data_IF_141422540776
#
_entry.id   IF_141422540776
#
_cell.length_a   1.000
_cell.length_b   1.000
_cell.length_c   1.000
_cell.angle_alpha   90.00
_cell.angle_beta   90.00
_cell.angle_gamma   90.00
#
_symmetry.space_group_name_H-M   'P 1'
#
loop_
_entity.id
_entity.type
_entity.pdbx_description
1 polymer ?
#
# COMPACT_ATOMS: atom_id res chain seq x y z
N UNK A 1 10.34 -19.92 -2.70
CA UNK A 1 9.66 -19.12 -3.39
C UNK A 1 8.46 -18.82 -1.89
N UNK A 2 7.76 -17.97 -1.73
CA UNK A 2 6.60 -18.08 -1.17
C UNK A 2 5.23 -18.75 -1.88
N UNK A 3 4.79 -20.25 -1.28
CA UNK A 3 3.17 -20.26 -2.04
C UNK A 3 2.24 -19.31 -1.85
N UNK A 4 2.01 -18.59 -3.01
CA UNK A 4 1.05 -18.28 -3.24
C UNK A 4 1.97 -17.15 -4.35
N UNK A 5 1.97 -17.77 -5.65
CA UNK A 5 2.11 -16.36 -6.74
C UNK A 5 1.30 -15.74 -6.78
N UNK A 6 1.06 -14.30 -6.82
CA UNK A 6 0.38 -13.47 -6.87
C UNK A 6 0.20 -13.28 -8.31
N UNK A 7 -0.88 -13.82 -9.17
CA UNK A 7 -1.60 -13.42 -10.78
C UNK A 7 -1.50 -11.98 -10.82
N UNK A 8 -0.20 -11.75 -11.42
CA UNK A 8 -0.19 -10.20 -11.67
C UNK A 8 -0.88 -9.76 -12.92
N UNK A 9 -0.77 -10.75 -13.63
CA UNK A 9 -1.78 -10.72 -14.62
C UNK A 9 -3.21 -10.46 -14.60
N UNK A 10 -3.82 -11.23 -14.10
CA UNK A 10 -4.83 -10.64 -12.85
C UNK A 10 -5.07 -9.53 -12.17
N UNK A 11 -3.96 -8.81 -11.75
CA UNK A 11 -4.11 -7.92 -10.60
C UNK A 11 -4.25 -6.67 -12.06
N UNK A 12 -3.84 -7.05 -13.05
CA UNK A 12 -3.90 -6.05 -14.25
C UNK A 12 -4.81 -5.67 -14.72
N UNK A 13 -5.44 -6.66 -15.09
CA UNK A 13 -7.04 -6.72 -15.07
C UNK A 13 -7.89 -5.88 -14.10
N UNK A 14 -7.55 -6.02 -12.63
CA UNK A 14 -8.63 -5.45 -11.94
C UNK A 14 -8.38 -3.74 -11.84
N UNK A 15 -6.67 -4.00 -11.42
CA UNK A 15 -6.40 -2.28 -11.92
C UNK A 15 -7.04 -1.85 -12.99
N UNK A 16 -7.14 -2.18 -13.99
CA UNK A 16 -7.58 -1.06 -15.64
C UNK A 16 -9.04 -1.80 -15.39
N UNK A 17 -9.65 -2.27 -14.45
CA UNK A 17 -11.26 -2.66 -14.40
C UNK A 17 -11.88 -1.02 -13.71
N UNK A 18 -10.47 -0.90 -12.53
CA UNK A 18 -11.08 -0.11 -11.22
C UNK A 18 -11.06 1.31 -11.72
N UNK A 19 -10.05 0.99 -12.66
CA UNK A 19 -9.65 2.22 -13.62
C UNK A 19 -11.03 3.28 -14.32
N UNK A 20 -11.71 1.96 -14.91
CA UNK A 20 -13.10 2.00 -15.83
C UNK A 20 -14.04 1.95 -15.16
N UNK A 21 -14.15 1.72 -14.34
CA UNK A 21 -15.21 2.07 -13.06
C UNK A 21 -15.03 3.36 -12.49
N UNK A 22 -14.83 4.34 -12.79
CA UNK A 22 -14.31 5.80 -12.20
C UNK A 22 -15.73 6.49 -13.03
N UNK A 23 -16.04 7.32 -12.30
CA UNK A 23 -17.34 8.44 -12.94
C UNK A 23 -16.69 9.53 -13.58
N UNK A 24 -15.38 9.91 -12.73
CA UNK A 24 -15.01 11.10 -13.35
C UNK A 24 -14.61 10.62 -14.79
N UNK A 25 -14.94 11.61 -16.38
CA UNK A 25 -14.33 10.87 -17.42
C UNK A 25 -13.04 11.05 -17.35
N UNK A 26 -12.30 12.33 -16.59
CA UNK A 26 -10.80 13.31 -16.87
C UNK A 26 -9.76 11.96 -16.09
N UNK A 27 -10.55 11.40 -14.76
CA UNK A 27 -9.64 10.55 -13.99
C UNK A 27 -9.43 9.06 -14.98
N UNK A 28 -10.84 8.75 -15.84
CA UNK A 28 -10.58 7.75 -16.11
C UNK A 28 -10.07 7.48 -16.92
N UNK A 29 -9.95 8.56 -18.17
CA UNK A 29 -9.49 8.85 -19.52
C UNK A 29 -8.11 9.03 -19.15
N UNK A 30 -7.57 9.43 -18.59
CA UNK A 30 -6.03 10.00 -17.99
C UNK A 30 -5.48 8.24 -17.33
N UNK A 31 -6.31 7.86 -16.44
CA UNK A 31 -6.16 6.73 -16.01
C UNK A 31 -5.80 5.24 -16.46
N UNK A 32 -6.53 5.30 -17.89
CA UNK A 32 -6.30 4.18 -19.10
C UNK A 32 -5.49 4.05 -19.72
N UNK A 33 -4.95 5.66 -20.16
CA UNK A 33 -4.02 5.84 -20.79
C UNK A 33 -2.86 5.57 -20.24
N UNK A 34 -2.49 5.71 -18.78
CA UNK A 34 -1.37 5.82 -18.25
C UNK A 34 -1.27 4.24 -17.68
N UNK A 35 -2.31 3.62 -17.74
CA UNK A 35 -1.88 1.95 -17.57
C UNK A 35 -1.85 1.35 -18.58
N UNK A 36 -1.73 1.68 -20.09
CA UNK A 36 -1.30 1.50 -20.96
C UNK A 36 -0.29 1.64 -21.70
N UNK A 37 0.12 2.74 -21.21
CA UNK A 37 1.60 3.43 -21.99
C UNK A 37 2.71 2.58 -20.86
N UNK A 38 2.49 2.03 -19.52
CA UNK A 38 3.09 1.49 -19.00
C UNK A 38 2.92 0.21 -18.71
N UNK A 39 2.03 -0.28 -19.25
CA UNK A 39 1.59 -1.84 -18.85
C UNK A 39 2.93 -2.65 -18.75
N UNK A 40 3.73 -2.44 -19.74
CA UNK A 40 5.26 -3.47 -19.27
C UNK A 40 5.70 -3.66 -17.71
N UNK A 41 5.70 -1.96 -17.73
CA UNK A 41 6.35 -1.83 -15.99
C UNK A 41 5.85 -2.08 -15.02
N UNK A 42 4.07 -1.40 -14.80
CA UNK A 42 3.21 -2.20 -14.35
C UNK A 42 3.40 -3.87 -13.97
N UNK A 43 3.72 -4.58 -14.65
CA UNK A 43 4.13 -5.87 -14.81
C UNK A 43 4.97 -6.99 -14.25
N UNK A 44 6.17 -5.48 -14.36
CA UNK A 44 7.18 -6.20 -13.74
C UNK A 44 7.80 -5.75 -12.68
N UNK A 45 7.85 -4.38 -12.48
CA UNK A 45 8.62 -3.52 -11.35
C UNK A 45 8.49 -4.01 -10.21
N UNK A 46 8.89 -4.15 -9.38
CA UNK A 46 9.03 -4.45 -7.86
C UNK A 46 8.45 -3.42 -6.62
N UNK A 47 7.89 -3.20 -5.82
CA UNK A 47 6.97 -2.39 -5.23
C UNK A 47 8.08 -2.04 -4.43
N UNK A 48 9.50 -2.63 -3.93
CA UNK A 48 10.17 -2.22 -3.49
C UNK A 48 11.57 -2.99 -3.60
N UNK A 49 12.59 -2.36 -3.14
CA UNK A 49 13.93 -2.64 -3.13
C UNK A 49 14.17 -3.93 -2.02
N UNK A 50 13.75 -3.84 -1.25
CA UNK A 50 13.85 -4.67 0.23
C UNK A 50 13.23 -5.14 0.92
N UNK A 51 11.92 -4.18 1.11
CA UNK A 51 11.06 -4.55 2.68
C UNK A 51 9.97 -5.23 2.10
N UNK A 52 8.85 -4.69 1.23
CA UNK A 52 7.57 -5.28 0.80
C UNK A 52 7.33 -5.25 -0.15
N UNK A 53 6.46 -6.08 -1.29
CA UNK A 53 6.11 -6.22 -2.50
C UNK A 53 7.51 -5.92 -3.49
N UNK A 54 8.69 -6.74 -2.85
CA UNK A 54 9.72 -7.07 -3.31
C UNK A 54 9.36 -8.24 -4.04
N UNK A 55 8.90 -8.15 -5.36
CA UNK A 55 8.82 -9.41 -6.51
C UNK A 55 7.83 -8.38 -7.75
N UNK A 56 7.98 -9.35 -8.78
CA UNK A 56 8.03 -8.70 -10.02
C UNK A 56 6.54 -8.39 -9.79
N UNK A 57 6.21 -7.12 -10.57
CA UNK A 57 4.48 -6.48 -10.46
C UNK A 57 4.35 -6.11 -8.98
N UNK A 58 5.00 -5.95 -8.28
CA UNK A 58 4.93 -5.44 -6.68
C UNK A 58 4.61 -4.28 -6.26
N UNK A 59 4.73 -3.67 -7.46
CA UNK A 59 4.07 -1.77 -7.52
C UNK A 59 2.89 -1.67 -7.98
N UNK A 60 2.46 -2.46 -8.90
CA UNK A 60 1.15 -3.02 -9.09
C UNK A 60 0.22 -3.42 -8.46
N UNK A 61 0.04 -4.17 -7.67
CA UNK A 61 -0.21 -4.89 -6.39
C UNK A 61 -0.75 -4.26 -5.70
N UNK A 62 0.98 -3.55 -5.03
CA UNK A 62 0.60 -2.56 -4.09
C UNK A 62 -0.53 -1.44 -4.12
N UNK A 63 -0.34 -0.89 -5.13
CA UNK A 63 -1.07 0.23 -5.95
C UNK A 63 -2.47 0.14 -6.30
N UNK A 64 -3.16 -1.31 -6.55
CA UNK A 64 -4.27 -1.61 -7.04
C UNK A 64 -4.82 -2.08 -5.29
N UNK A 65 -4.09 -2.16 -4.12
CA UNK A 65 -4.67 -2.56 -3.08
C UNK A 65 -4.87 -1.18 -2.76
N UNK A 66 -4.16 -0.42 -2.46
CA UNK A 66 -4.48 0.91 -2.09
C UNK A 66 -5.55 1.67 -2.67
N UNK A 67 -5.08 1.72 -4.09
CA UNK A 67 -6.63 2.34 -4.71
C UNK A 67 -7.78 1.56 -4.38
N UNK A 68 -7.93 0.35 -3.85
CA UNK A 68 -9.36 -0.20 -3.72
C UNK A 68 -9.40 0.24 -2.36
N UNK A 69 -8.75 0.24 -1.49
CA UNK A 69 -8.94 0.53 0.55
C UNK A 69 -8.67 2.01 0.17
N UNK A 70 -8.29 2.89 -0.63
CA UNK A 70 -8.96 4.59 -0.41
C UNK A 70 -10.21 4.93 -1.25
N UNK A 71 -10.47 4.03 -2.14
CA UNK A 71 -12.28 3.87 -2.66
C UNK A 71 -13.29 3.81 -1.51
N UNK A 72 -12.58 2.85 -0.93
CA UNK A 72 -13.88 2.39 -0.05
C UNK A 72 -14.08 3.41 1.21
N UNK A 73 -13.08 3.52 1.84
CA UNK A 73 -12.64 4.66 2.75
C UNK A 73 -12.81 6.14 2.51
N UNK A 74 -12.55 6.65 1.24
CA UNK A 74 -13.42 8.09 0.51
C UNK A 74 -14.68 7.59 0.99
N UNK A 75 -15.80 6.57 0.26
CA UNK A 75 -17.39 6.04 0.53
C UNK A 75 -17.94 6.32 1.96
N UNK A 76 -16.88 6.35 2.93
CA UNK A 76 -17.47 6.63 4.17
C UNK A 76 -16.99 7.97 4.50
N UNK A 77 -16.84 8.95 4.17
CA UNK A 77 -16.39 10.13 4.31
C UNK A 77 -17.26 11.30 3.89
N UNK A 78 -18.21 11.63 4.52
CA UNK A 78 -18.97 12.58 3.85
C UNK A 78 -17.83 13.72 3.02
N UNK A 79 -17.84 13.87 1.77
CA UNK A 79 -17.45 15.29 1.22
C UNK A 79 -16.00 14.61 0.49
N UNK A 80 -15.38 13.37 0.58
CA UNK A 80 -14.53 12.97 0.28
C UNK A 80 -15.01 12.79 -1.24
N UNK A 81 -13.85 13.13 -2.11
CA UNK A 81 -14.08 12.64 -3.95
C UNK A 81 -13.65 11.26 -3.76
N UNK A 82 -14.48 10.23 -4.27
CA UNK A 82 -14.48 8.53 -3.90
C UNK A 82 -13.41 9.00 -5.55
N UNK A 83 -13.72 9.20 -6.60
CA UNK A 83 -12.65 8.38 -8.02
C UNK A 83 -11.15 9.75 -8.06
N UNK A 84 -11.14 10.59 -6.76
CA UNK A 84 -9.81 11.05 -6.37
C UNK A 84 -9.40 10.37 -5.84
N UNK A 85 -9.55 9.89 -4.59
CA UNK A 85 -8.65 9.31 -3.30
C UNK A 85 -8.54 7.73 -4.55
N UNK A 86 -9.86 6.99 -5.13
CA UNK A 86 -9.43 5.84 -5.99
C UNK A 86 -8.24 6.21 -6.98
N UNK A 87 -8.07 7.09 -7.91
CA UNK A 87 -7.08 7.02 -9.04
C UNK A 87 -5.80 8.06 -8.14
N UNK A 88 -5.75 8.34 -6.94
CA UNK A 88 -4.95 8.69 -6.61
C UNK A 88 -4.03 7.14 -5.31
N UNK A 89 -5.16 7.02 -5.30
CA UNK A 89 -4.55 4.91 -4.61
C UNK A 89 -3.80 4.29 -5.74
N UNK A 90 -4.48 4.41 -7.01
CA UNK A 90 -3.53 3.40 -8.15
C UNK A 90 -2.46 4.11 -8.27
N UNK A 91 -2.24 5.73 -8.23
CA UNK A 91 -0.89 6.19 -8.92
C UNK A 91 -0.31 6.76 -8.35
N UNK A 92 -0.56 6.85 -7.01
CA UNK A 92 0.37 7.62 -6.17
C UNK A 92 2.11 7.10 -5.56
N UNK A 93 2.65 5.79 -6.70
CA UNK A 93 3.54 4.99 -6.63
C UNK A 93 3.95 4.77 -7.98
N UNK A 94 3.37 5.52 -8.98
CA UNK A 94 3.47 5.40 -10.35
C UNK A 94 4.86 5.64 -10.97
N UNK A 95 5.73 6.26 -10.04
CA UNK A 95 6.78 7.04 -10.34
C UNK A 95 8.03 5.54 -10.31
N UNK A 96 7.80 5.13 -9.32
CA UNK A 96 8.44 3.77 -9.30
C UNK A 96 8.63 2.90 -10.07
N UNK A 97 7.92 3.05 -11.32
CA UNK A 97 8.12 2.30 -12.44
C UNK A 97 9.21 2.65 -13.87
N UNK A 98 9.87 3.81 -13.34
CA UNK A 98 10.99 4.51 -13.57
C UNK A 98 12.24 4.66 -12.46
N UNK A 99 12.07 4.50 -11.57
CA UNK A 99 12.80 4.73 -10.41
C UNK A 99 13.65 3.45 -10.31
N UNK A 100 13.42 2.24 -10.65
CA UNK A 100 13.55 0.69 -10.40
C UNK A 100 13.71 0.45 -12.15
N UNK A 101 15.01 -0.40 -11.82
CA UNK A 101 15.39 -1.15 -12.98
C UNK A 101 15.47 -2.72 -12.57
N UNK A 102 15.92 -3.77 -13.57
CA UNK A 102 15.92 -5.01 -13.13
C UNK A 102 17.49 -5.14 -14.18
N UNK A 103 18.14 -6.08 -13.42
CA UNK A 103 19.55 -6.65 -14.07
C UNK A 103 19.24 -7.60 -13.57
N UNK A 104 18.69 -8.97 -14.49
CA UNK A 104 18.70 -10.20 -14.08
C UNK A 104 17.37 -10.35 -12.99
N UNK A 105 17.71 -10.79 -11.80
CA UNK A 105 17.07 -10.73 -10.21
C UNK A 105 17.35 -9.55 -9.38
N UNK A 106 18.58 -9.10 -10.08
CA UNK A 106 18.84 -7.69 -9.11
C UNK A 106 18.03 -6.45 -9.23
N UNK A 107 17.01 -5.82 -7.97
CA UNK A 107 16.53 -4.56 -8.59
C UNK A 107 17.51 -3.27 -8.28
N UNK A 108 18.16 -2.46 -8.96
CA UNK A 108 18.68 -1.47 -9.03
C UNK A 108 17.94 -0.20 -9.16
N UNK A 109 18.59 0.87 -8.57
CA UNK A 109 18.01 2.18 -8.91
C UNK A 109 18.63 2.78 -10.05
N UNK A 110 17.44 3.03 -10.70
CA UNK A 110 18.34 4.20 -11.83
C UNK A 110 18.65 5.64 -11.74
N UNK A 111 19.31 5.99 -12.77
CA UNK A 111 19.80 7.48 -12.20
C UNK A 111 19.09 8.70 -11.74
N UNK A 112 18.16 8.82 -12.48
CA UNK A 112 16.93 9.34 -12.32
C UNK A 112 16.04 9.48 -11.01
N UNK A 113 16.53 7.66 -10.65
CA UNK A 113 15.66 7.44 -9.19
C UNK A 113 16.56 7.41 -8.07
N UNK A 114 17.64 7.37 -8.36
CA UNK A 114 18.63 8.71 -7.40
C UNK A 114 18.99 9.56 -6.99
N UNK A 115 18.56 10.59 -7.80
CA UNK A 115 18.90 12.09 -8.12
C UNK A 115 17.26 12.53 -7.55
N UNK A 116 16.13 11.94 -8.47
CA UNK A 116 15.00 13.11 -8.29
C UNK A 116 13.48 12.12 -7.12
N UNK A 117 14.08 10.73 -6.92
CA UNK A 117 13.11 10.24 -6.14
C UNK A 117 11.63 9.72 -7.07
N UNK A 118 11.22 9.09 -6.31
CA UNK A 118 9.88 8.54 -7.11
C UNK A 118 8.20 9.35 -7.13
N UNK A 119 8.60 10.01 -6.11
CA UNK A 119 7.44 11.36 -5.88
C UNK A 119 7.39 12.16 -7.27
N UNK A 120 8.61 12.36 -7.14
CA UNK A 120 9.07 13.92 -8.42
C UNK A 120 8.55 13.29 -9.70
N UNK A 121 9.20 11.78 -9.99
CA UNK A 121 9.04 11.26 -11.08
C UNK A 121 7.50 11.19 -11.47
N UNK A 122 7.10 10.50 -10.56
CA UNK A 122 5.38 9.93 -10.52
C UNK A 122 4.44 11.23 -10.82
N UNK A 123 5.12 12.10 -10.35
CA UNK A 123 3.95 13.60 -10.28
C UNK A 123 4.38 14.57 -11.91
N UNK A 124 5.85 14.24 -12.33
CA UNK A 124 6.24 14.70 -13.32
C UNK A 124 5.30 14.05 -15.20
N UNK A 125 5.87 12.59 -14.82
CA UNK A 125 5.01 11.47 -15.92
C UNK A 125 3.68 11.29 -15.85
N UNK A 126 2.93 11.35 -14.55
CA UNK A 126 1.34 11.81 -14.92
C UNK A 126 1.02 13.36 -15.49
N UNK A 127 1.90 14.12 -14.86
CA UNK A 127 1.81 15.36 -15.91
C UNK A 127 1.68 15.80 -16.88
N UNK A 128 2.70 14.96 -17.49
CA UNK A 128 3.13 14.87 -18.83
C UNK A 128 2.37 13.61 -19.60
N UNK A 129 1.65 12.89 -19.28
CA UNK A 129 0.75 11.78 -19.72
C UNK A 129 -1.04 12.61 -20.13
N UNK A 130 -1.21 13.55 -18.82
CA UNK A 130 -2.09 14.31 -18.83
C UNK A 130 -2.45 15.43 -19.83
N UNK A 131 -1.52 15.97 -20.08
CA UNK A 131 -1.42 17.63 -20.79
C UNK A 131 -2.37 17.43 -21.92
N UNK A 132 -2.77 16.19 -22.59
CA UNK A 132 -3.34 16.10 -24.27
C UNK A 132 -5.03 15.71 -23.48
N UNK A 133 -5.09 15.87 -22.42
CA UNK A 133 -6.64 15.58 -21.54
C UNK A 133 -7.40 16.85 -21.28
N UNK A 134 -6.49 17.79 -21.07
CA UNK A 134 -6.68 18.63 -19.98
C UNK A 134 -7.71 19.78 -21.27
N UNK A 135 -9.03 20.12 -20.93
CA UNK A 135 -10.20 20.69 -21.83
C UNK A 135 -10.93 21.70 -21.30
N UNK A 136 -10.22 22.10 -20.18
CA UNK A 136 -10.85 22.64 -19.18
C UNK A 136 -10.19 23.46 -17.98
N UNK A 137 -10.22 24.47 -16.86
CA UNK A 137 -9.51 25.18 -15.92
C UNK A 137 -10.41 23.55 -14.84
N UNK A 138 -11.33 22.64 -14.78
CA UNK A 138 -11.35 22.32 -14.24
C UNK A 138 -10.62 21.20 -13.82
N UNK A 139 -10.13 20.33 -15.03
CA UNK A 139 -9.26 19.21 -15.50
C UNK A 139 -7.73 19.80 -15.44
N UNK A 140 -7.70 20.91 -14.96
CA UNK A 140 -6.26 21.17 -14.43
C UNK A 140 -6.14 21.15 -12.89
N UNK A 141 -7.21 21.71 -12.35
CA UNK A 141 -7.43 21.74 -10.81
C UNK A 141 -7.34 20.20 -10.25
N UNK A 142 -8.03 19.23 -11.40
CA UNK A 142 -7.98 17.79 -11.02
C UNK A 142 -6.57 17.32 -10.82
N UNK A 143 -6.02 17.16 -12.09
CA UNK A 143 -4.83 16.74 -12.20
C UNK A 143 -3.58 17.54 -11.20
N UNK A 144 -3.77 18.50 -10.92
CA UNK A 144 -3.13 19.15 -9.62
C UNK A 144 -3.42 18.64 -8.23
N UNK A 145 -4.44 18.13 -7.83
CA UNK A 145 -4.89 17.46 -6.80
C UNK A 145 -4.14 16.02 -6.78
N UNK A 146 -4.31 15.30 -8.14
CA UNK A 146 -3.50 14.25 -8.45
C UNK A 146 -2.14 14.04 -8.29
N UNK A 147 -1.40 15.45 -8.62
CA UNK A 147 0.01 15.55 -8.36
C UNK A 147 0.25 15.51 -6.92
N UNK A 148 -0.85 16.59 -6.56
CA UNK A 148 -0.57 16.60 -4.70
C UNK A 148 -0.43 15.13 -4.13
N UNK A 149 -1.91 14.45 -4.75
CA UNK A 149 -1.35 13.28 -3.98
C UNK A 149 -0.24 12.34 -3.80
N UNK A 150 0.40 12.58 -5.22
CA UNK A 150 1.63 11.72 -5.72
C UNK A 150 3.00 12.49 -4.52
N UNK A 151 2.97 13.80 -4.43
CA UNK A 151 4.17 14.44 -3.61
C UNK A 151 4.12 14.47 -2.16
N UNK A 152 2.58 13.66 -1.66
CA UNK A 152 1.86 14.04 -0.03
C UNK A 152 1.83 12.37 0.60
N UNK A 153 1.97 11.79 -0.34
CA UNK A 153 1.75 10.29 0.37
C UNK A 153 2.66 9.81 1.59
N UNK A 154 3.68 10.52 1.58
CA UNK A 154 4.47 9.88 2.31
C UNK A 154 3.97 10.53 3.94
N UNK A 155 3.24 11.35 3.65
CA UNK A 155 2.54 12.33 5.02
C UNK A 155 3.20 13.55 5.60
N UNK A 156 4.91 13.06 5.91
CA UNK A 156 5.39 14.06 6.61
C UNK A 156 6.79 13.79 5.66
N UNK A 157 7.68 15.40 5.30
CA UNK A 157 8.81 15.56 4.53
C UNK A 157 9.59 14.45 5.08
N UNK A 158 10.10 14.42 6.77
CA UNK A 158 11.01 13.10 6.98
C UNK A 158 11.09 11.92 6.53
N UNK A 159 9.59 11.51 6.17
CA UNK A 159 9.52 10.43 5.13
C UNK A 159 10.03 10.66 3.32
N UNK A 160 10.22 11.92 3.22
CA UNK A 160 10.49 12.09 1.86
C UNK A 160 9.35 12.85 0.87
N UNK A 161 8.47 13.56 1.40
CA UNK A 161 7.50 14.03 0.85
C UNK A 161 7.31 15.07 1.16
N UNK A 162 7.33 16.19 -0.80
CA UNK A 162 8.14 16.90 -0.80
C UNK A 162 7.00 18.41 -0.26
N UNK A 163 5.74 17.99 0.15
CA UNK A 163 4.53 18.45 0.99
C UNK A 163 3.63 17.70 1.71
N UNK A 164 3.48 17.77 2.69
CA UNK A 164 2.11 17.05 3.36
C UNK A 164 0.53 17.11 3.04
N UNK A 165 0.02 16.04 2.98
CA UNK A 165 -1.21 16.06 2.54
C UNK A 165 -2.20 17.66 3.16
N UNK A 166 -2.72 17.67 1.76
CA UNK A 166 -3.35 18.99 2.12
C UNK A 166 -5.29 19.19 1.60
N UNK A 167 -5.67 17.81 1.41
CA UNK A 167 -6.99 17.45 1.32
C UNK A 167 -7.47 16.26 1.83
N UNK A 168 -8.95 15.75 1.66
CA UNK A 168 -9.61 14.48 2.36
C UNK A 168 -8.61 13.31 2.08
N UNK A 169 -8.23 13.24 0.31
CA UNK A 169 -8.20 11.61 -0.71
C UNK A 169 -6.52 12.01 -0.28
N UNK A 170 -5.96 13.02 -0.11
CA UNK A 170 -4.38 12.64 -0.17
C UNK A 170 -4.27 12.18 1.86
N UNK A 171 -5.05 12.16 2.59
CA UNK A 171 -5.03 11.83 4.04
C UNK A 171 -5.31 10.28 3.58
N UNK A 172 -6.43 10.03 2.98
CA UNK A 172 -6.42 8.55 2.60
C UNK A 172 -5.91 7.89 2.42
N UNK A 173 -5.24 8.25 1.04
CA UNK A 173 -3.83 7.55 0.27
C UNK A 173 -3.15 7.27 1.16
N UNK A 174 -2.58 8.55 2.02
CA UNK A 174 -0.80 8.46 2.38
C UNK A 174 -1.51 7.36 3.74
N UNK A 175 -2.86 7.23 4.43
CA UNK A 175 -2.81 6.17 5.39
C UNK A 175 -3.09 4.65 4.89
N UNK A 176 -3.31 4.82 3.73
CA UNK A 176 -3.88 3.47 2.98
C UNK A 176 -2.91 2.73 2.36
N UNK A 177 -1.42 3.77 2.13
CA UNK A 177 -0.31 3.66 1.66
C UNK A 177 0.91 2.57 2.96
N UNK A 178 0.24 3.75 4.04
CA UNK A 178 1.44 3.02 5.75
C UNK A 178 0.48 1.68 6.25
N UNK A 179 -0.90 1.73 5.78
CA UNK A 179 -1.59 0.89 5.85
C UNK A 179 -0.93 -0.49 5.38
N UNK A 180 -0.96 -0.84 4.32
CA UNK A 180 -0.46 -2.28 3.44
C UNK A 180 0.54 -2.44 3.57
N UNK A 181 1.93 -1.24 3.67
CA UNK A 181 3.16 -1.53 3.95
C UNK A 181 3.25 -1.87 5.20
N UNK A 182 2.64 -1.50 6.16
CA UNK A 182 2.92 -2.10 8.00
C UNK A 182 2.41 -3.62 7.53
N UNK A 183 1.37 -3.99 7.45
CA UNK A 183 0.37 -5.08 7.15
C UNK A 183 1.38 -6.11 6.16
N UNK A 184 2.15 -5.64 5.06
CA UNK A 184 2.87 -7.19 4.59
C UNK A 184 3.77 -7.07 5.01
N UNK A 185 4.31 -6.11 5.83
CA UNK A 185 5.83 -6.82 6.98
C UNK A 185 5.61 -6.98 7.93
N UNK A 186 4.55 -6.54 8.49
CA UNK A 186 3.71 -7.92 9.54
C UNK A 186 4.02 -9.23 9.46
N UNK A 187 3.15 -9.15 8.14
CA UNK A 187 2.28 -10.64 7.51
C UNK A 187 3.56 -11.46 7.33
N UNK A 188 4.65 -10.57 6.66
CA UNK A 188 6.22 -11.60 5.94
C UNK A 188 6.78 -11.90 7.14
N UNK A 189 6.83 -10.77 8.29
CA UNK A 189 7.59 -11.03 9.73
C UNK A 189 6.85 -12.13 10.38
N UNK A 190 5.48 -12.61 10.39
CA UNK A 190 4.35 -13.49 11.36
C UNK A 190 4.95 -14.69 10.39
N UNK A 191 5.21 -14.63 8.94
CA UNK A 191 5.70 -15.91 8.54
C UNK A 191 6.77 -16.54 8.94
N UNK A 192 7.96 -15.77 8.71
CA UNK A 192 9.05 -16.05 9.10
C UNK A 192 9.13 -16.49 10.56
N UNK A 193 8.50 -16.18 11.32
CA UNK A 193 8.43 -16.31 13.10
C UNK A 193 7.70 -17.79 12.96
N UNK A 194 6.90 -18.33 11.65
CA UNK A 194 6.20 -19.48 11.86
C UNK A 194 5.35 -19.71 12.73
N UNK A 195 4.98 -20.81 13.16
CA UNK A 195 3.84 -21.58 13.74
C UNK A 195 3.62 -21.51 15.13
N UNK A 196 5.39 -21.56 15.63
CA UNK A 196 5.48 -21.74 17.10
C UNK A 196 5.86 -20.91 17.91
N UNK A 197 6.00 -19.90 17.46
CA UNK A 197 6.33 -18.46 18.16
C UNK A 197 4.75 -17.31 17.96
N UNK A 198 4.51 -17.17 18.92
CA UNK A 198 3.60 -16.02 19.25
C UNK A 198 3.62 -14.72 18.88
N UNK A 199 5.09 -14.08 18.36
CA UNK A 199 5.65 -13.01 18.16
C UNK A 199 6.60 -13.01 17.22
N UNK A 200 7.05 -12.02 16.37
CA UNK A 200 7.62 -11.78 15.55
C UNK A 200 8.78 -11.00 16.09
N UNK A 201 9.75 -10.98 15.31
CA UNK A 201 11.52 -9.89 15.94
C UNK A 201 10.62 -8.23 15.85
N UNK A 202 11.24 -7.95 16.62
CA UNK A 202 10.83 -6.12 16.06
C UNK A 202 11.20 -5.58 14.72
N UNK A 203 9.35 -5.07 14.32
CA UNK A 203 9.91 -4.51 12.89
C UNK A 203 10.37 -3.23 13.30
N UNK A 204 11.31 -2.82 12.59
CA UNK A 204 11.82 -1.24 12.65
C UNK A 204 10.77 -0.40 12.36
N UNK A 205 10.28 -0.75 10.80
CA UNK A 205 9.00 0.61 10.00
C UNK A 205 7.73 0.74 11.00
N UNK A 206 7.25 -0.81 12.11
CA UNK A 206 6.40 -0.66 12.81
C UNK A 206 6.58 0.12 14.36
N UNK A 207 7.07 0.78 14.31
CA UNK A 207 7.38 1.45 15.81
C UNK A 207 8.38 0.30 15.93
N UNK A 208 9.29 -0.20 15.39
CA UNK A 208 10.50 -0.93 16.13
C UNK A 208 9.83 -2.24 17.66
N UNK A 209 8.57 -2.40 17.15
CA UNK A 209 7.63 -3.55 18.06
C UNK A 209 7.76 -4.95 17.86
N UNK A 210 7.61 -5.75 18.43
CA UNK A 210 7.04 -7.07 17.99
C UNK A 210 5.85 -7.20 17.84
N UNK A 211 4.85 -8.16 17.11
CA UNK A 211 3.82 -7.88 16.58
C UNK A 211 3.22 -9.59 17.03
N UNK A 212 2.09 -9.60 17.28
CA UNK A 212 1.31 -11.22 17.65
C UNK A 212 1.27 -11.70 16.32
N UNK A 213 1.57 -12.96 16.48
CA UNK A 213 1.10 -13.53 14.80
C UNK A 213 -0.51 -14.64 14.94
N UNK A 214 -1.11 -14.32 14.46
CA UNK A 214 -1.87 -14.51 14.68
C UNK A 214 -2.72 -16.18 13.43
N UNK A 215 -1.38 -16.95 13.08
CA UNK A 215 -0.82 -17.89 12.85
C UNK A 215 -0.55 -18.83 13.81
N UNK A 216 -0.43 -18.27 14.95
CA UNK A 216 -0.15 -18.97 16.08
C UNK A 216 -1.60 -19.17 16.49
N UNK A 217 -2.73 -18.71 16.20
CA UNK A 217 -3.62 -19.09 16.33
C UNK A 217 -4.54 -20.09 16.41
N UNK A 218 -4.42 -20.68 14.83
CA UNK A 218 -4.38 -21.81 13.86
C UNK A 218 -3.72 -23.10 14.86
N UNK A 219 -2.60 -22.85 15.35
CA UNK A 219 -1.81 -24.10 15.77
C UNK A 219 -2.37 -24.21 17.01
N UNK A 220 -2.84 -23.12 18.02
CA UNK A 220 -3.10 -23.28 19.17
C UNK A 220 -4.28 -23.93 19.74
N UNK A 221 -5.47 -23.49 18.40
CA UNK A 221 -6.64 -24.36 18.19
C UNK A 221 -6.99 -25.34 18.18
N UNK A 222 -6.09 -26.33 17.68
CA UNK A 222 -5.60 -27.89 17.73
C UNK A 222 -4.60 -28.18 18.72
N UNK A 223 -4.36 -27.73 19.56
CA UNK A 223 -4.18 -28.08 20.95
C UNK A 223 -4.87 -28.03 22.05
N UNK A 224 -5.19 -29.82 22.90
CA UNK A 224 -6.04 -29.28 24.19
C UNK A 224 -5.80 -28.48 24.86
N UNK A 225 -6.49 -27.79 25.65
CA UNK A 225 -6.53 -27.16 26.53
C UNK A 225 -5.48 -27.27 27.31
N UNK A 226 -4.52 -26.67 27.77
CA UNK A 226 -3.54 -26.13 28.58
C UNK A 226 -3.98 -25.18 29.98
N UNK A 227 -5.24 -26.15 30.13
CA UNK A 227 -5.96 -25.97 31.69
C UNK A 227 -4.42 -26.37 32.64
N UNK A 228 -3.64 -24.90 32.99
CA UNK A 228 -2.49 -25.57 33.84
C UNK A 228 -1.39 -23.77 33.65
N UNK A 229 -2.08 -22.67 33.67
CA UNK A 229 -1.69 -21.83 33.81
C UNK A 229 -1.71 -21.02 34.97
N UNK A 230 -2.96 -21.16 35.32
CA UNK A 230 -3.64 -20.91 37.23
C UNK A 230 -3.00 -21.87 38.02
N UNK A 231 -3.07 -23.37 38.11
CA UNK A 231 -2.52 -24.10 38.72
C UNK A 231 -0.59 -24.11 39.14
N UNK A 232 0.05 -23.74 37.80
CA UNK A 232 1.28 -23.58 37.51
C UNK A 232 1.70 -21.93 38.91
N UNK A 233 0.84 -20.87 38.58
CA UNK A 233 0.98 -20.07 39.30
C UNK A 233 0.43 -20.16 40.62
N UNK A 234 -0.42 -21.09 41.12
CA UNK A 234 -0.63 -21.40 42.54
C UNK A 234 -1.63 -20.59 43.04
N UNK A 235 -2.40 -19.94 41.99
CA UNK A 235 -3.98 -18.73 42.27
C UNK A 235 -4.89 -19.50 41.88
N UNK A 236 -5.69 -19.72 42.41
CA UNK A 236 -7.15 -20.13 42.45
C UNK A 236 -7.61 -19.67 41.87
N UNK A 237 -9.28 -19.88 41.84
CA UNK A 237 -10.17 -19.48 40.27
C UNK A 237 -10.76 -17.78 40.91
N UNK A 238 -10.95 -18.14 42.21
CA UNK A 238 -11.67 -17.17 43.54
C UNK A 238 -10.62 -15.40 43.57
N UNK A 239 -9.58 -15.66 42.94
CA UNK A 239 -8.45 -14.73 43.59
C UNK A 239 -8.45 -13.66 41.71
N UNK A 240 -9.17 -14.36 40.59
CA UNK A 240 -9.31 -13.26 39.30
C UNK A 240 -10.59 -12.63 39.68
N UNK A 241 -10.39 -11.76 40.29
CA UNK A 241 -11.35 -10.86 40.50
C UNK A 241 -11.42 -9.99 38.71
N UNK A 242 -12.37 -10.34 37.73
CA UNK A 242 -12.26 -10.11 36.40
C UNK A 242 -13.68 -8.90 36.58
N UNK A 243 -13.23 -7.88 37.09
CA UNK A 243 -13.71 -6.26 36.61
C UNK A 243 -14.17 -6.59 34.97
N UNK A 244 -15.61 -6.92 34.93
CA UNK A 244 -16.10 -6.44 33.76
C UNK A 244 -16.02 -4.96 33.33
N UNK A 245 -14.75 -4.25 32.63
CA UNK A 245 -15.20 -2.78 32.71
C UNK A 245 -15.18 -3.20 30.47
N UNK A 246 -16.03 -2.60 30.41
CA UNK A 246 -16.79 -1.80 29.07
C UNK A 246 -15.50 -1.50 27.66
#
# INVERSE_FOLDING_TARGET
>A
MPQGTVDVANAYKDFYALINDLNDDFFREIGLHIAEEAQDLWLHIPGANSIHHNYMGGTLVHSLFVGKLAKTMAEQIDGAWVDLACIGGLLHDVGKLFTYSLNGLAINYTEDGQFLDHLFIGAEFVGNMSSAFIKSDMDELKLQLLRHIILSHHMKKEFGSTVTPKCIEAWIVSHCDDMDAKAEMIREASRKAGETTRWTEKIWAAENQPHFTTQAIAALSHKPHIVGTADALGLKADDLNIVEAW
#
